data_IF_133234417179
#
_entry.id   IF_133234417179
#
_cell.length_a   1.000
_cell.length_b   1.000
_cell.length_c   1.000
_cell.angle_alpha   90.00
_cell.angle_beta   90.00
_cell.angle_gamma   90.00
#
_symmetry.space_group_name_H-M   'P 1'
#
loop_
_entity.id
_entity.type
_entity.pdbx_description
1 polymer ?
#
# COMPACT_ATOMS: atom_id res chain seq x y z
N UNK A 1 -12.01 16.74 0.06
CA UNK A 1 -12.00 15.03 -0.21
C UNK A 1 -10.75 15.12 -0.55
N UNK A 2 -10.31 13.91 -0.56
CA UNK A 2 -9.06 13.68 -1.53
C UNK A 2 -9.54 13.00 -2.47
N UNK A 3 -8.46 12.76 -3.16
CA UNK A 3 -8.72 11.81 -4.91
C UNK A 3 -8.60 10.21 -4.00
N UNK A 4 -10.19 9.39 -4.60
CA UNK A 4 -9.61 8.00 -4.49
C UNK A 4 -8.76 7.51 -5.51
N UNK A 5 -7.81 6.47 -4.79
CA UNK A 5 -7.15 5.78 -5.78
C UNK A 5 -7.29 4.18 -5.38
N UNK A 6 -6.79 3.70 -6.52
CA UNK A 6 -6.89 2.04 -6.53
C UNK A 6 -5.78 1.76 -7.04
N UNK A 7 -4.86 1.06 -5.76
CA UNK A 7 -3.70 -0.02 -5.89
C UNK A 7 -3.67 -1.61 -6.05
N UNK A 8 -3.85 -2.21 -7.22
CA UNK A 8 -3.85 -3.49 -6.99
C UNK A 8 -2.50 -4.23 -6.71
N UNK A 9 -2.12 -5.43 -5.40
CA UNK A 9 -1.25 -5.70 -5.03
C UNK A 9 -0.76 -6.95 -5.95
N UNK A 10 0.37 -6.78 -6.49
CA UNK A 10 0.67 -8.13 -7.65
C UNK A 10 1.57 -9.09 -7.01
N UNK A 11 1.30 -9.14 -5.91
CA UNK A 11 1.34 -10.52 -4.47
C UNK A 11 0.20 -11.07 -5.03
N UNK A 12 -1.11 -10.67 -5.80
CA UNK A 12 -1.90 -11.81 -6.33
C UNK A 12 -1.81 -12.18 -7.51
N UNK A 13 -0.95 -11.31 -8.63
CA UNK A 13 -0.92 -12.19 -9.99
C UNK A 13 -0.19 -12.90 -10.09
N UNK A 14 -0.44 -13.75 -11.33
CA UNK A 14 0.11 -14.66 -11.51
C UNK A 14 2.09 -14.43 -12.30
N UNK A 15 2.97 -14.32 -11.59
CA UNK A 15 4.02 -14.03 -11.59
C UNK A 15 4.84 -14.46 -13.16
N UNK A 16 4.04 -15.67 -13.58
CA UNK A 16 5.10 -16.18 -15.25
C UNK A 16 4.02 -15.14 -15.94
N UNK A 17 3.02 -14.46 -15.64
CA UNK A 17 2.39 -13.46 -16.60
C UNK A 17 2.12 -12.49 -16.31
N UNK A 18 2.86 -11.63 -15.17
CA UNK A 18 2.59 -10.32 -14.55
C UNK A 18 2.90 -9.08 -15.63
N UNK A 19 3.65 -8.93 -16.64
CA UNK A 19 3.47 -7.63 -17.25
C UNK A 19 2.29 -8.05 -18.06
N UNK A 20 1.96 -9.31 -18.49
CA UNK A 20 0.01 -9.07 -19.03
C UNK A 20 -0.84 -8.46 -18.78
N UNK A 21 -1.00 -9.08 -16.68
CA UNK A 21 -1.92 -8.57 -16.00
C UNK A 21 -1.53 -7.48 -15.70
N UNK A 22 -0.42 -6.63 -15.75
CA UNK A 22 -0.71 -5.51 -14.92
C UNK A 22 -0.93 -4.35 -16.26
N UNK A 23 -0.94 -4.58 -17.86
CA UNK A 23 -1.61 -4.14 -19.10
C UNK A 23 -2.64 -4.00 -18.83
N UNK A 24 -3.33 -5.15 -18.09
CA UNK A 24 -4.78 -5.70 -18.82
C UNK A 24 -5.42 -4.41 -17.69
N UNK A 25 -5.19 -4.18 -16.38
CA UNK A 25 -5.65 -3.11 -15.43
C UNK A 25 -5.10 -1.20 -15.44
N UNK A 26 -3.79 -1.65 -16.42
CA UNK A 26 -3.03 -0.17 -16.05
C UNK A 26 -3.93 0.96 -16.74
N UNK A 27 -5.26 0.77 -17.50
CA UNK A 27 -5.78 2.07 -17.94
C UNK A 27 -6.94 2.17 -16.82
N UNK A 28 -6.73 1.56 -15.94
CA UNK A 28 -8.02 2.01 -15.13
C UNK A 28 -7.87 1.64 -13.61
N UNK A 29 -5.86 1.72 -13.37
CA UNK A 29 -5.81 1.90 -11.62
C UNK A 29 -4.90 3.09 -11.63
N UNK A 30 -4.52 3.05 -10.65
CA UNK A 30 -3.67 4.64 -10.35
C UNK A 30 -2.53 4.15 -9.93
N UNK A 31 -1.98 3.33 -8.95
CA UNK A 31 -0.65 2.57 -9.17
C UNK A 31 -0.62 1.12 -9.07
N UNK A 32 0.81 0.56 -8.87
CA UNK A 32 0.85 -0.64 -8.07
C UNK A 32 1.74 -0.92 -7.02
N UNK A 33 0.51 -1.49 -6.05
CA UNK A 33 1.07 -2.36 -4.69
C UNK A 33 2.11 -3.20 -4.79
N UNK A 34 3.37 -3.32 -4.36
CA UNK A 34 4.37 -3.99 -4.35
C UNK A 34 4.87 -4.58 -2.91
N UNK A 35 4.57 -5.83 -2.71
CA UNK A 35 4.96 -6.44 -1.36
C UNK A 35 5.94 -6.92 -1.50
N UNK A 36 7.12 -6.25 -0.91
CA UNK A 36 8.55 -6.80 -0.40
C UNK A 36 8.42 -7.70 0.60
N UNK A 37 9.12 -8.64 0.53
CA UNK A 37 8.50 -9.89 2.20
C UNK A 37 10.42 -10.52 1.96
N UNK A 38 10.78 -10.52 3.20
CA UNK A 38 12.20 -11.36 3.58
C UNK A 38 12.46 -12.56 4.09
N UNK A 39 10.89 -13.64 4.12
CA UNK A 39 10.61 -14.42 5.54
C UNK A 39 11.49 -14.13 6.51
N UNK A 40 11.61 -12.62 7.24
CA UNK A 40 12.27 -12.87 8.91
C UNK A 40 11.15 -11.52 9.52
N UNK A 41 10.82 -11.09 8.78
CA UNK A 41 9.74 -9.86 9.43
C UNK A 41 8.52 -10.16 9.54
N UNK A 42 8.52 -11.06 8.04
CA UNK A 42 6.98 -12.12 7.78
C UNK A 42 7.40 -13.60 7.46
N UNK A 43 6.50 -14.55 7.93
CA UNK A 43 7.07 -15.83 7.34
C UNK A 43 6.61 -16.23 5.94
N UNK A 44 7.03 -15.58 5.06
CA UNK A 44 7.48 -15.95 3.84
C UNK A 44 8.44 -14.85 3.16
N UNK A 45 8.59 -14.52 2.19
CA UNK A 45 9.38 -14.36 0.93
C UNK A 45 8.47 -14.28 -0.58
N UNK A 46 8.53 -12.72 -0.87
CA UNK A 46 7.61 -13.10 -2.19
C UNK A 46 8.77 -12.19 -3.40
N UNK A 47 9.04 -11.21 -3.56
CA UNK A 47 9.32 -10.48 -4.91
C UNK A 47 10.78 -9.21 -4.03
N UNK A 48 11.07 -8.79 -4.96
CA UNK A 48 12.36 -8.01 -4.62
C UNK A 48 13.06 -6.74 -6.04
N UNK A 49 14.00 -6.15 -5.66
CA UNK A 49 14.91 -5.26 -6.71
C UNK A 49 14.60 -5.80 -8.19
N UNK A 50 14.95 -7.18 -8.70
CA UNK A 50 14.94 -7.37 -9.88
C UNK A 50 13.51 -7.92 -10.60
N UNK A 51 12.21 -7.82 -10.01
CA UNK A 51 11.14 -7.84 -10.22
C UNK A 51 10.70 -6.85 -10.62
N UNK A 52 11.06 -5.26 -9.34
CA UNK A 52 10.52 -3.80 -9.61
C UNK A 52 11.13 -3.51 -10.77
N UNK A 53 12.38 -3.41 -11.01
CA UNK A 53 13.27 -3.02 -12.06
C UNK A 53 12.42 -3.82 -13.76
N UNK A 54 11.77 -5.03 -13.67
CA UNK A 54 11.57 -5.62 -14.97
C UNK A 54 9.81 -4.76 -14.92
N UNK A 55 9.24 -4.58 -13.80
CA UNK A 55 7.88 -3.57 -13.74
C UNK A 55 8.19 -2.53 -14.38
N UNK A 56 9.42 -1.49 -14.17
CA UNK A 56 9.47 -0.56 -13.88
C UNK A 56 9.72 0.00 -15.53
N UNK A 57 10.57 -0.98 -16.44
CA UNK A 57 10.51 -1.09 -17.82
C UNK A 57 9.35 -1.57 -18.53
N UNK A 58 8.25 -1.80 -17.85
CA UNK A 58 6.95 -2.54 -18.91
C UNK A 58 6.27 -1.69 -18.57
N UNK A 59 6.14 -0.95 -17.50
CA UNK A 59 4.89 -0.03 -17.08
C UNK A 59 5.10 1.97 -16.44
N UNK A 60 4.44 2.98 -17.29
CA UNK A 60 4.43 4.17 -16.44
C UNK A 60 3.66 4.14 -15.24
N UNK A 61 2.86 2.85 -14.35
CA UNK A 61 1.91 3.30 -13.33
C UNK A 61 3.44 3.35 -12.05
N UNK A 62 2.81 4.21 -11.14
CA UNK A 62 3.33 4.76 -10.01
C UNK A 62 3.96 3.12 -9.19
N UNK A 63 5.38 2.47 -8.77
CA UNK A 63 5.39 1.41 -8.13
C UNK A 63 5.52 1.88 -6.46
N UNK A 64 4.47 1.44 -5.52
CA UNK A 64 4.45 1.59 -4.16
C UNK A 64 4.98 0.33 -3.66
N UNK A 65 6.02 0.82 -2.77
CA UNK A 65 6.78 -0.69 -2.49
C UNK A 65 6.40 -0.95 -0.80
N UNK A 66 5.75 -1.77 -0.49
CA UNK A 66 5.63 -1.95 0.77
C UNK A 66 6.84 -3.38 1.25
N UNK A 67 7.26 -2.54 2.40
CA UNK A 67 8.47 -3.23 2.56
C UNK A 67 8.27 -4.04 4.63
N UNK A 68 8.15 -5.00 3.83
CA UNK A 68 7.74 -6.16 5.11
C UNK A 68 9.11 -6.73 5.31
N UNK A 69 9.79 -5.72 5.71
CA UNK A 69 11.60 -6.41 5.99
C UNK A 69 12.56 -5.82 7.17
N UNK A 70 12.74 -6.84 7.73
CA UNK A 70 13.67 -6.52 8.78
C UNK A 70 14.45 -5.70 8.79
N UNK A 71 15.43 -5.31 7.74
CA UNK A 71 15.95 -4.00 7.97
C UNK A 71 15.87 -3.25 6.12
N UNK A 72 14.83 -2.17 6.50
CA UNK A 72 14.34 -1.87 5.42
C UNK A 72 15.37 -0.32 4.84
N UNK A 73 16.22 0.49 5.63
CA UNK A 73 16.83 1.25 4.99
C UNK A 73 18.18 0.66 4.24
N UNK A 74 18.45 -0.28 4.57
CA UNK A 74 19.44 -1.19 3.97
C UNK A 74 19.23 -1.40 2.24
N UNK A 75 17.82 -1.40 1.97
CA UNK A 75 17.68 -1.74 0.52
C UNK A 75 16.85 -0.44 -0.25
N UNK A 76 17.20 0.50 0.46
CA UNK A 76 16.29 1.79 -0.20
C UNK A 76 16.98 1.58 -1.53
N UNK A 77 18.32 2.26 -1.44
CA UNK A 77 19.06 2.19 -2.80
C UNK A 77 18.71 1.62 -4.01
N UNK A 78 19.10 0.38 -3.46
CA UNK A 78 18.76 -0.81 -4.57
C UNK A 78 16.89 -1.03 -5.52
N UNK A 79 16.28 -0.25 -4.36
CA UNK A 79 14.66 -0.25 -4.71
C UNK A 79 14.37 1.42 -5.79
N UNK A 80 15.43 2.45 -5.13
CA UNK A 80 15.22 3.48 -5.87
C UNK A 80 15.95 3.37 -7.64
N UNK A 81 17.26 2.05 -7.32
CA UNK A 81 17.76 2.44 -8.28
C UNK A 81 17.04 0.83 -9.38
N UNK A 82 16.11 0.49 -8.66
CA UNK A 82 15.41 -0.55 -9.74
C UNK A 82 13.75 0.19 -10.03
N UNK A 83 14.26 1.37 -9.57
CA UNK A 83 12.21 2.08 -10.53
C UNK A 83 11.38 2.05 -9.00
N UNK A 84 11.33 1.79 -7.97
CA UNK A 84 10.06 2.12 -7.09
C UNK A 84 10.16 3.72 -7.21
N UNK A 85 9.07 4.12 -7.03
CA UNK A 85 8.12 5.35 -6.51
C UNK A 85 8.01 5.83 -5.02
N UNK A 86 7.47 5.09 -4.57
CA UNK A 86 7.28 5.12 -3.03
C UNK A 86 7.51 3.83 -2.21
N UNK A 87 7.81 4.04 -1.16
CA UNK A 87 8.54 2.68 -0.13
C UNK A 87 7.82 2.93 0.85
N UNK A 88 7.15 2.31 1.78
CA UNK A 88 6.62 2.09 3.11
C UNK A 88 7.01 1.22 3.98
N UNK A 89 7.25 1.35 5.38
CA UNK A 89 8.12 0.32 6.29
C UNK A 89 7.51 0.22 7.73
N UNK A 90 7.48 -0.75 7.83
CA UNK A 90 6.70 -1.14 9.27
C UNK A 90 7.46 -0.53 10.27
N UNK A 91 6.38 0.52 11.53
CA UNK A 91 7.19 0.94 12.85
C UNK A 91 7.47 0.25 13.29
N UNK A 92 7.15 -1.30 13.37
CA UNK A 92 7.55 -2.61 14.43
C UNK A 92 9.08 -2.52 13.82
N UNK A 93 9.19 -2.43 12.26
CA UNK A 93 10.34 -2.64 11.90
C UNK A 93 11.65 -1.50 11.49
N UNK A 94 11.22 -0.34 12.21
CA UNK A 94 11.93 0.99 11.86
C UNK A 94 11.43 1.50 13.71
N UNK A 95 12.43 1.48 14.79
CA UNK A 95 12.23 1.73 15.91
C UNK A 95 12.19 3.78 16.04
N UNK A 96 13.13 3.76 15.28
CA UNK A 96 13.44 5.52 14.64
C UNK A 96 13.39 5.37 13.34
N UNK A 97 11.92 5.81 12.82
CA UNK A 97 11.66 5.94 11.63
C UNK A 97 12.10 6.79 10.72
N UNK A 98 12.89 8.23 11.45
CA UNK A 98 13.93 9.19 10.96
C UNK A 98 14.97 9.13 9.90
N UNK A 99 15.41 8.33 9.98
CA UNK A 99 16.76 7.68 9.05
C UNK A 99 15.91 7.13 7.58
N UNK A 100 15.04 6.17 8.08
CA UNK A 100 14.24 5.41 6.66
C UNK A 100 13.75 6.99 5.96
N UNK A 101 12.21 7.86 6.69
CA UNK A 101 11.95 8.72 5.97
C UNK A 101 13.02 9.78 5.07
N UNK A 102 13.99 10.25 5.68
CA UNK A 102 15.05 11.07 5.44
C UNK A 102 15.84 10.47 4.16
N UNK A 103 16.25 9.30 4.53
CA UNK A 103 17.13 8.18 2.95
C UNK A 103 16.27 8.05 2.20
N UNK A 104 14.59 7.95 2.48
CA UNK A 104 14.44 7.69 1.44
C UNK A 104 13.79 8.59 0.50
N UNK A 105 13.34 10.06 1.23
CA UNK A 105 13.24 11.55 0.33
C UNK A 105 14.17 11.89 -0.16
N UNK A 106 15.63 12.07 0.03
CA UNK A 106 16.93 12.04 -0.48
C UNK A 106 17.27 11.16 -1.67
N UNK A 107 16.92 10.26 -1.85
CA UNK A 107 16.94 9.19 -3.25
C UNK A 107 15.79 9.30 -3.96
N UNK A 108 14.78 10.75 -3.57
CA UNK A 108 13.64 10.55 -4.45
C UNK A 108 12.50 9.96 -4.09
N UNK A 109 12.23 8.54 -3.84
CA UNK A 109 11.08 7.96 -3.66
C UNK A 109 10.19 8.77 -2.43
N UNK A 110 8.40 8.77 -2.90
CA UNK A 110 7.83 8.57 -1.67
C UNK A 110 7.75 7.99 -0.18
N UNK A 111 8.29 8.42 0.95
CA UNK A 111 8.28 7.37 2.01
C UNK A 111 6.72 7.79 2.32
N UNK A 112 6.57 6.24 3.01
CA UNK A 112 5.81 6.24 4.43
C UNK A 112 6.07 5.54 5.68
N UNK A 113 4.99 5.28 6.08
CA UNK A 113 4.45 4.16 7.27
C UNK A 113 3.58 3.11 7.68
N UNK A 114 3.93 2.09 8.04
CA UNK A 114 2.90 0.89 7.79
C UNK A 114 2.68 0.76 9.26
N UNK A 115 1.28 0.86 9.97
CA UNK A 115 0.83 0.24 11.44
C UNK A 115 -0.27 -1.37 11.17
N UNK A 116 0.28 -1.97 11.92
CA UNK A 116 -0.53 -3.50 11.61
C UNK A 116 -1.15 -3.48 12.46
N UNK A 117 -2.21 -4.28 12.35
CA UNK A 117 -3.78 -4.61 13.20
C UNK A 117 -4.24 -3.94 14.87
N UNK A 118 -2.94 -4.22 15.21
CA UNK A 118 -2.65 -4.28 17.01
C UNK A 118 -2.09 -2.90 17.41
N UNK A 119 -1.50 -2.70 16.14
CA UNK A 119 -0.41 -1.14 16.64
C UNK A 119 -1.49 -0.05 16.46
N UNK A 120 -1.19 0.98 17.49
CA UNK A 120 -1.82 2.19 17.65
C UNK A 120 -1.37 2.54 16.43
N UNK A 121 -2.48 3.84 15.68
CA UNK A 121 -2.02 4.54 14.58
C UNK A 121 -1.14 5.78 15.69
N UNK A 122 -1.50 6.29 16.53
CA UNK A 122 -0.75 7.27 17.75
C UNK A 122 0.74 6.47 17.49
N UNK A 123 1.62 5.85 16.78
CA UNK A 123 2.73 5.37 16.38
C UNK A 123 3.42 6.05 15.70
N UNK A 124 2.57 6.46 14.87
CA UNK A 124 3.41 7.35 13.24
C UNK A 124 2.96 8.48 13.75
N UNK A 125 2.04 8.99 14.52
CA UNK A 125 1.76 10.54 14.72
C UNK A 125 2.46 11.24 14.57
N UNK A 126 4.18 11.36 15.69
CA UNK A 126 4.73 12.10 15.51
C UNK A 126 5.71 12.58 14.29
N UNK A 127 5.46 11.53 13.24
CA UNK A 127 6.24 11.74 11.99
C UNK A 127 5.29 11.59 10.38
N UNK A 128 3.99 11.81 10.65
CA UNK A 128 2.95 12.56 9.48
C UNK A 128 3.38 13.75 9.45
N UNK A 129 4.07 14.08 9.39
CA UNK A 129 4.43 15.50 8.74
C UNK A 129 5.55 15.06 7.48
N UNK A 130 5.62 14.37 8.04
CA UNK A 130 7.29 13.51 7.14
C UNK A 130 6.70 12.41 5.97
N UNK A 131 5.81 12.21 6.08
CA UNK A 131 5.43 10.74 5.32
C UNK A 131 4.09 11.63 4.35
N UNK A 132 4.58 10.96 2.94
CA UNK A 132 3.80 11.04 1.75
C UNK A 132 2.38 10.13 2.40
N UNK A 133 2.43 9.07 3.11
CA UNK A 133 1.44 8.30 3.26
C UNK A 133 1.32 7.20 4.88
N UNK A 134 0.29 6.94 4.96
CA UNK A 134 0.26 6.04 6.01
C UNK A 134 -0.73 5.39 5.71
N UNK A 135 0.10 3.64 5.74
CA UNK A 135 -0.70 2.13 5.11
C UNK A 135 -1.16 1.76 6.91
N UNK A 136 -2.66 1.55 7.08
CA UNK A 136 -2.95 0.76 7.59
C UNK A 136 -3.34 -0.98 7.23
N UNK A 137 -2.30 -1.51 8.22
CA UNK A 137 -2.85 -3.01 7.78
C UNK A 137 -4.47 -3.70 8.31
N UNK A 138 -5.13 -3.66 7.33
CA UNK A 138 -6.87 -4.73 7.54
C UNK A 138 -6.80 -6.28 7.51
N UNK A 139 -5.08 -6.62 7.80
CA UNK A 139 -4.90 -8.28 8.10
C UNK A 139 -3.70 -7.68 8.26
N UNK A 140 -3.24 -9.25 9.22
CA UNK A 140 -1.81 -9.50 9.41
C UNK A 140 -1.21 -9.38 8.29
N UNK A 141 0.22 -9.15 8.14
CA UNK A 141 1.01 -8.77 7.25
C UNK A 141 1.95 -10.27 6.65
N UNK A 142 1.80 -10.12 5.41
CA UNK A 142 2.92 -11.87 4.98
C UNK A 142 1.97 -12.49 3.68
N UNK A 143 0.27 -12.57 3.81
CA UNK A 143 -0.02 -13.37 3.14
C UNK A 143 -1.45 -12.80 2.52
N UNK A 144 -1.69 -13.08 1.22
CA UNK A 144 -2.76 -12.56 0.79
C UNK A 144 -4.45 -13.28 1.07
N UNK A 145 -5.13 -13.06 0.10
CA UNK A 145 -6.76 -13.39 0.43
C UNK A 145 -7.13 -13.79 2.22
N UNK A 146 -6.84 -12.88 2.86
CA UNK A 146 -7.03 -12.93 4.12
C UNK A 146 -8.55 -11.82 4.20
N UNK A 147 -9.19 -12.62 5.28
CA UNK A 147 -10.32 -11.19 5.30
C UNK A 147 -9.77 -10.41 5.94
N UNK A 148 -10.54 -8.85 5.69
CA UNK A 148 -10.50 -7.94 6.52
C UNK A 148 -10.56 -7.76 7.76
N UNK A 149 -10.32 -7.12 8.76
CA UNK A 149 -10.44 -6.88 10.47
C UNK A 149 -10.82 -5.48 10.17
N UNK A 150 -12.31 -5.51 10.29
CA UNK A 150 -13.46 -4.32 10.67
C UNK A 150 -12.65 -3.13 11.73
N UNK A 151 -12.20 -4.02 13.33
CA UNK A 151 -11.62 -3.04 13.92
C UNK A 151 -11.16 -1.88 13.49
N UNK A 152 -10.56 -2.27 12.23
CA UNK A 152 -9.26 -1.40 11.98
C UNK A 152 -9.68 0.20 11.10
N UNK A 153 -10.72 0.50 10.98
CA UNK A 153 -12.19 1.61 10.42
C UNK A 153 -12.14 2.49 11.38
N UNK A 154 -12.25 2.10 12.33
CA UNK A 154 -11.51 3.05 14.05
C UNK A 154 -10.39 4.00 13.90
N UNK A 155 -9.02 2.81 13.88
CA UNK A 155 -8.28 3.70 13.81
C UNK A 155 -8.06 4.70 12.20
N UNK A 156 -8.55 4.52 11.43
CA UNK A 156 -8.40 4.97 9.67
C UNK A 156 -9.22 6.15 10.26
N UNK A 157 -10.25 6.45 10.83
CA UNK A 157 -10.85 7.64 11.05
C UNK A 157 -10.31 8.61 12.08
N UNK A 158 -9.56 7.63 12.94
CA UNK A 158 -9.02 8.73 14.23
C UNK A 158 -7.86 9.39 13.30
N UNK A 159 -6.90 8.60 12.10
CA UNK A 159 -6.05 9.05 11.56
C UNK A 159 -6.38 10.03 10.86
N UNK A 160 -7.29 9.70 10.15
CA UNK A 160 -7.55 10.69 8.87
C UNK A 160 -8.26 12.47 9.52
N UNK A 161 -8.78 12.42 10.83
CA UNK A 161 -9.31 13.19 11.80
C UNK A 161 -7.86 14.06 12.36
N UNK A 162 -6.91 13.42 12.70
CA UNK A 162 -5.42 14.11 12.96
C UNK A 162 -4.88 14.53 12.09
N UNK A 163 -4.97 13.87 10.78
CA UNK A 163 -4.13 14.78 9.32
C UNK A 163 -4.54 15.65 9.19
N UNK A 164 -6.22 15.74 8.77
CA UNK A 164 -7.21 17.01 8.69
C UNK A 164 -7.05 17.83 9.67
N UNK A 165 -7.10 17.48 11.00
CA UNK A 165 -6.58 18.79 12.43
C UNK A 165 -5.25 19.44 11.60
N UNK A 166 -4.48 19.09 11.24
CA UNK A 166 -2.61 19.00 11.08
C UNK A 166 -3.01 20.19 9.33
N UNK A 167 -3.87 19.73 8.68
CA UNK A 167 -3.73 20.25 7.61
C UNK A 167 -2.33 19.49 6.93
N UNK A 168 -2.61 18.03 7.13
CA UNK A 168 -1.37 17.21 6.04
C UNK A 168 -1.67 16.93 4.91
N UNK A 169 -0.98 16.76 4.28
CA UNK A 169 -1.14 16.37 2.89
C UNK A 169 -0.97 14.54 2.71
N UNK A 170 -0.91 14.16 3.53
CA UNK A 170 -0.54 12.85 3.83
C UNK A 170 -1.71 11.85 3.54
N UNK A 171 -1.71 11.00 2.93
CA UNK A 171 -2.50 9.94 1.83
C UNK A 171 -2.49 9.00 3.60
N UNK A 172 -3.67 7.96 3.50
CA UNK A 172 -4.29 6.79 3.75
C UNK A 172 -4.20 5.61 3.07
N UNK A 173 -3.83 4.54 3.22
CA UNK A 173 -3.59 3.55 2.38
C UNK A 173 -3.91 2.35 3.28
N UNK A 174 -5.05 1.71 2.97
CA UNK A 174 -5.62 0.26 3.18
C UNK A 174 -5.28 -0.71 2.45
N UNK A 175 -4.77 -1.86 3.35
CA UNK A 175 -4.15 -2.91 2.75
C UNK A 175 -4.45 -4.00 3.17
N UNK A 176 -5.00 -5.18 2.86
CA UNK A 176 -5.90 -5.97 3.17
C UNK A 176 -7.10 -6.30 2.82
N UNK A 177 -7.32 -7.48 2.36
CA UNK A 177 -8.87 -7.78 2.51
C UNK A 177 -10.09 -6.87 1.76
N UNK A 178 -9.32 -6.03 0.71
CA UNK A 178 -10.06 -5.08 0.09
C UNK A 178 -11.11 -5.93 -0.82
N UNK A 179 -12.33 -5.48 -0.96
CA UNK A 179 -12.92 -5.63 -1.87
C UNK A 179 -14.40 -4.86 -2.24
N UNK A 180 -15.56 -5.30 -3.10
CA UNK A 180 -16.51 -4.06 -3.39
C UNK A 180 -17.39 -4.27 -2.00
N UNK A 181 -17.31 -5.16 -0.60
CA UNK A 181 -18.02 -5.18 0.67
C UNK A 181 -17.19 -4.02 1.44
N UNK A 182 -15.98 -4.25 1.24
CA UNK A 182 -15.19 -3.78 2.11
C UNK A 182 -14.50 -1.91 2.11
N UNK A 183 -14.23 -1.90 1.01
CA UNK A 183 -13.88 -0.66 -0.15
C UNK A 183 -14.68 0.22 0.87
N UNK A 184 -16.17 0.42 0.48
CA UNK A 184 -17.25 1.97 0.63
C UNK A 184 -17.02 1.79 2.20
N UNK A 185 -16.73 1.19 3.14
CA UNK A 185 -16.62 1.47 4.71
C UNK A 185 -15.06 1.90 4.95
N UNK A 186 -14.49 1.26 4.27
CA UNK A 186 -12.81 1.73 4.06
C UNK A 186 -12.61 3.41 3.67
N UNK A 187 -12.90 3.48 2.79
CA UNK A 187 -13.50 4.89 1.91
C UNK A 187 -14.12 5.82 2.84
N UNK A 188 -15.36 5.20 3.32
CA UNK A 188 -15.80 6.21 4.28
C UNK A 188 -15.05 6.70 5.55
N UNK A 189 -14.41 5.80 5.88
CA UNK A 189 -13.42 6.32 7.36
C UNK A 189 -12.22 7.09 6.87
N UNK A 190 -11.91 7.20 5.96
CA UNK A 190 -11.27 8.10 5.70
C UNK A 190 -10.01 7.88 4.49
N UNK A 191 -9.57 6.38 4.38
CA UNK A 191 -9.04 6.11 3.36
C UNK A 191 -9.34 6.48 1.89
N UNK A 192 -7.97 6.70 1.10
CA UNK A 192 -7.80 7.22 0.30
C UNK A 192 -7.16 6.75 -0.94
N UNK A 193 -6.54 5.62 -0.95
CA UNK A 193 -5.90 4.63 -1.54
C UNK A 193 -6.14 3.26 -0.41
N UNK A 194 -6.56 2.38 -1.96
CA UNK A 194 -7.36 1.02 -1.35
C UNK A 194 -6.74 -0.14 -2.21
N UNK A 195 -5.84 -1.42 -1.53
CA UNK A 195 -5.13 -2.23 -1.75
C UNK A 195 -5.91 -3.36 -2.37
N UNK A 196 -5.91 -3.30 -3.11
CA UNK A 196 -7.00 -4.39 -3.85
C UNK A 196 -5.88 -5.91 -4.35
N UNK A 197 -5.78 -7.11 -3.77
CA UNK A 197 -5.25 -8.13 -4.72
C UNK A 197 -5.61 -9.05 -5.43
N UNK A 198 -6.34 -9.92 -4.63
CA UNK A 198 -7.26 -11.53 -4.76
C UNK A 198 -8.60 -10.96 -5.58
N UNK A 199 -8.85 -10.01 -5.10
CA UNK A 199 -10.04 -9.54 -5.65
C UNK A 199 -10.00 -8.55 -7.04
N UNK A 200 -9.09 -7.84 -7.29
CA UNK A 200 -9.06 -7.89 -9.14
C UNK A 200 -7.93 -8.99 -9.88
N UNK A 201 -6.90 -9.15 -9.25
CA UNK A 201 -6.07 -10.41 -10.47
C UNK A 201 -6.46 -11.65 -10.36
N UNK A 202 -7.30 -11.95 -9.15
CA UNK A 202 -8.40 -13.65 -9.41
C UNK A 202 -9.67 -12.75 -10.05
N UNK A 203 -10.22 -12.28 -10.12
CA UNK A 203 -11.70 -12.35 -10.71
C UNK A 203 -11.33 -12.80 -12.30
N UNK A 204 -12.59 -12.78 -12.61
CA UNK A 204 -12.67 -13.39 -14.18
C UNK A 204 -12.87 -11.86 -14.88
N UNK A 205 -12.90 -10.83 -14.31
CA UNK A 205 -13.04 -9.45 -15.10
C UNK A 205 -12.23 -8.38 -14.18
N UNK A 206 -10.89 -8.69 -14.55
CA UNK A 206 -10.06 -7.52 -13.21
C UNK A 206 -10.24 -6.15 -13.56
N UNK A 207 -10.38 -5.81 -14.67
CA UNK A 207 -11.00 -4.14 -14.97
C UNK A 207 -12.22 -3.66 -14.25
N UNK A 208 -13.32 -4.41 -14.80
CA UNK A 208 -14.92 -4.25 -14.20
C UNK A 208 -14.57 -5.02 -12.68
N UNK A 209 -14.07 -5.63 -11.70
CA UNK A 209 -13.38 -5.75 -10.44
C UNK A 209 -13.08 -4.11 -9.86
N UNK A 210 -12.29 -3.53 -10.78
CA UNK A 210 -11.97 -2.37 -10.31
C UNK A 210 -13.04 -1.50 -10.39
N UNK A 211 -13.84 -1.41 -11.35
CA UNK A 211 -14.67 -0.36 -11.87
C UNK A 211 -15.83 -0.88 -10.55
N UNK A 212 -16.01 -1.67 -10.23
CA UNK A 212 -16.94 -2.12 -9.36
C UNK A 212 -16.58 -1.46 -7.68
N UNK A 213 -15.26 -1.73 -7.56
CA UNK A 213 -14.94 -1.06 -6.14
C UNK A 213 -15.13 0.20 -6.30
N UNK A 214 -14.17 0.95 -7.01
CA UNK A 214 -14.75 2.75 -7.61
C UNK A 214 -16.06 2.87 -7.71
N UNK A 215 -16.86 2.16 -7.53
CA UNK A 215 -18.15 2.29 -7.44
C UNK A 215 -18.80 2.19 -6.28
N UNK A 216 -18.60 1.58 -4.97
CA UNK A 216 -19.38 1.33 -4.07
C UNK A 216 -18.34 2.75 -3.51
N UNK A 217 -17.11 2.82 -3.37
CA UNK A 217 -17.05 3.98 -2.63
C UNK A 217 -17.37 5.37 -2.69
N UNK A 218 -17.99 5.53 -4.19
CA UNK A 218 -18.09 7.08 -4.88
C UNK A 218 -19.97 6.79 -4.69
N UNK A 219 -20.51 5.72 -3.96
CA UNK A 219 -21.74 5.40 -3.62
C UNK A 219 -21.85 5.89 -1.88
N UNK A 220 -20.82 5.67 -1.41
CA UNK A 220 -20.39 5.63 0.45
C UNK A 220 -20.25 7.30 0.54
N UNK A 221 -19.77 8.34 -0.09
CA UNK A 221 -19.49 9.75 0.13
C UNK A 221 -20.49 10.67 0.52
#
# INVERSE_FOLDING_TARGET
MKRLQIAPSILAADFAQLGAQVDEVAGVVDLLHVDVMDGHFVPNISLGPPVISSLSASTDLFLDCHLMISDPVRYLGQLAEAGADGVTAHIEAVPDPTPFLATARDLGLRPGLVVNPPTPWTAVEPFLDQCDKVVVMSVHPGFGGQEFIESVLAKISSLRESIDSRALATDIEVDGGVDVRTAGPAWSAGANVLVAGTSVFRASDPVKAVGDIRRVCESSG
#
